data_IF_527190897031
#
_entry.id   IF_527190897031
#
_cell.length_a   1.000
_cell.length_b   1.000
_cell.length_c   1.000
_cell.angle_alpha   90.00
_cell.angle_beta   90.00
_cell.angle_gamma   90.00
#
_symmetry.space_group_name_H-M   'P 1'
#
loop_
_entity.id
_entity.type
_entity.pdbx_description
1 polymer ?
#
# COMPACT_ATOMS: atom_id res chain seq x y z
N UNK A 1 46.85 -0.68 -6.64
CA UNK A 1 45.74 -1.41 -7.20
C UNK A 1 46.10 -2.71 -6.83
N UNK A 2 46.34 -3.20 -6.48
CA UNK A 2 46.08 -5.03 -5.87
C UNK A 2 45.86 -4.68 -4.79
N UNK A 3 45.88 -3.73 -3.73
CA UNK A 3 45.94 -3.61 -2.57
C UNK A 3 43.93 -2.97 -2.77
N UNK A 4 43.92 -2.53 -3.50
CA UNK A 4 42.21 -2.31 -3.43
C UNK A 4 41.24 -2.92 -4.15
N UNK A 5 41.78 -4.53 -4.86
CA UNK A 5 41.24 -5.66 -5.00
C UNK A 5 40.90 -6.63 -3.95
N UNK A 6 42.07 -6.90 -3.13
CA UNK A 6 42.21 -7.44 -1.81
C UNK A 6 41.37 -6.59 -0.81
N UNK A 7 41.04 -5.44 -0.45
CA UNK A 7 40.30 -4.74 0.06
C UNK A 7 38.61 -5.22 -0.27
N UNK A 8 38.43 -5.18 -1.48
CA UNK A 8 37.03 -5.59 -2.05
C UNK A 8 36.85 -6.98 -1.73
N UNK A 9 37.84 -8.05 -1.19
CA UNK A 9 37.22 -9.16 -1.03
C UNK A 9 37.17 -9.17 0.67
N UNK A 10 38.03 -8.71 1.51
CA UNK A 10 37.54 -8.55 2.84
C UNK A 10 36.21 -7.87 3.14
N UNK A 11 36.01 -7.02 2.33
CA UNK A 11 34.62 -5.85 2.86
C UNK A 11 33.67 -7.42 2.37
N UNK A 12 33.66 -8.11 1.08
CA UNK A 12 32.68 -8.93 1.08
C UNK A 12 32.88 -10.44 2.09
N UNK A 13 33.70 -10.57 2.60
CA UNK A 13 33.85 -11.58 4.07
C UNK A 13 33.68 -11.03 5.06
N UNK A 14 32.85 -9.79 5.19
CA UNK A 14 32.69 -9.13 6.65
C UNK A 14 30.84 -9.10 6.26
N UNK A 15 30.68 -9.08 5.17
CA UNK A 15 29.37 -8.76 4.79
C UNK A 15 27.98 -11.00 5.04
N UNK A 16 28.15 -10.62 6.12
CA UNK A 16 27.21 -12.26 6.28
C UNK A 16 26.10 -11.85 7.21
N UNK A 17 25.16 -11.04 6.38
CA UNK A 17 23.92 -10.53 6.49
C UNK A 17 22.71 -11.12 6.52
N UNK A 18 22.16 -12.11 7.11
CA UNK A 18 21.24 -13.08 6.86
C UNK A 18 20.18 -12.52 7.23
N UNK A 19 19.36 -12.08 6.14
CA UNK A 19 17.70 -11.17 6.28
C UNK A 19 16.63 -12.65 6.50
N UNK A 20 15.65 -12.27 7.43
CA UNK A 20 14.83 -13.30 7.88
C UNK A 20 14.00 -12.71 6.91
N UNK A 21 12.91 -13.54 5.94
CA UNK A 21 11.90 -13.25 5.15
C UNK A 21 10.38 -14.24 5.24
N UNK A 22 9.32 -13.37 4.96
CA UNK A 22 7.93 -13.95 4.78
C UNK A 22 7.63 -14.66 5.85
N UNK A 23 7.73 -13.24 7.01
CA UNK A 23 6.54 -13.15 8.42
C UNK A 23 6.13 -11.97 8.43
N UNK A 24 5.54 -11.55 7.62
CA UNK A 24 4.61 -9.80 7.74
C UNK A 24 4.42 -9.63 9.22
N UNK A 25 4.44 -9.37 9.97
CA UNK A 25 4.21 -8.54 11.60
C UNK A 25 3.73 -7.51 11.10
N UNK A 26 2.05 -7.34 11.69
CA UNK A 26 1.26 -5.81 12.01
C UNK A 26 2.06 -5.16 12.55
N UNK A 27 2.22 -3.96 12.70
CA UNK A 27 3.05 -3.21 13.75
C UNK A 27 1.82 -2.85 15.09
N UNK A 28 2.31 -2.99 16.41
CA UNK A 28 1.26 -2.70 17.82
C UNK A 28 0.27 -1.49 17.03
N UNK A 29 -1.12 -1.84 17.55
CA UNK A 29 -1.29 -0.70 17.77
C UNK A 29 -0.93 -0.19 19.10
N UNK A 30 -1.30 1.83 19.08
CA UNK A 30 -0.88 2.73 19.91
C UNK A 30 -2.27 3.33 20.33
N UNK A 31 -2.05 2.97 21.35
CA UNK A 31 -3.52 3.42 22.28
C UNK A 31 -3.39 5.25 22.35
N UNK A 32 -3.89 6.12 21.33
CA UNK A 32 -4.11 7.34 21.59
C UNK A 32 -5.01 8.09 21.98
N UNK A 33 -5.95 7.80 22.34
CA UNK A 33 -7.48 8.11 23.40
C UNK A 33 -7.19 8.45 24.85
N UNK A 34 -7.09 9.30 25.26
CA UNK A 34 -7.18 9.94 26.43
C UNK A 34 -7.75 8.73 27.23
N UNK A 35 -7.26 7.57 28.34
CA UNK A 35 -7.66 6.98 29.24
C UNK A 35 -8.78 7.17 29.67
N UNK A 36 -9.66 8.15 29.81
CA UNK A 36 -10.56 8.70 30.64
C UNK A 36 -11.73 8.43 29.03
N UNK A 37 -11.83 8.30 27.53
CA UNK A 37 -12.40 7.82 27.02
C UNK A 37 -12.93 6.50 27.23
N UNK A 38 -11.99 5.67 27.47
CA UNK A 38 -12.63 4.37 28.02
C UNK A 38 -12.61 3.93 29.23
N UNK A 39 -12.93 4.95 30.51
CA UNK A 39 -12.73 4.35 31.21
C UNK A 39 -13.94 3.76 32.41
N UNK A 40 -14.14 2.84 31.53
CA UNK A 40 -14.79 1.22 31.80
C UNK A 40 -14.45 0.31 31.05
N UNK A 41 -12.99 0.37 30.69
CA UNK A 41 -12.64 -1.15 29.68
C UNK A 41 -11.74 -1.55 30.42
N UNK A 42 -11.88 -2.58 31.62
CA UNK A 42 -10.71 -3.27 32.01
C UNK A 42 -9.23 -3.94 31.16
N UNK A 43 -8.38 -3.30 31.09
CA UNK A 43 -7.59 -4.31 30.38
C UNK A 43 -6.88 -5.31 30.95
N UNK A 44 -7.14 -6.45 30.26
CA UNK A 44 -6.18 -7.65 30.66
C UNK A 44 -4.61 -7.01 31.37
N UNK A 45 -3.76 -6.14 30.87
CA UNK A 45 -2.14 -5.84 30.99
C UNK A 45 -1.89 -4.67 31.01
N UNK A 46 -3.02 -3.62 31.40
CA UNK A 46 -2.99 -2.21 31.49
C UNK A 46 -1.45 -1.62 31.54
N UNK A 47 -0.73 -2.34 32.24
CA UNK A 47 1.20 -1.86 31.95
C UNK A 47 1.98 -1.82 31.10
N UNK A 48 1.38 -2.52 30.20
CA UNK A 48 2.48 -3.34 28.91
C UNK A 48 1.70 -1.76 27.63
N UNK A 49 3.24 -1.70 27.25
CA UNK A 49 2.97 -0.54 25.97
C UNK A 49 2.62 -1.30 24.88
N UNK A 50 2.59 -2.85 24.83
CA UNK A 50 1.62 -3.49 23.63
C UNK A 50 1.46 -5.00 24.59
N UNK A 51 0.04 -5.04 24.08
CA UNK A 51 -0.24 -6.29 24.44
C UNK A 51 -1.60 -7.21 23.62
N UNK A 52 -1.17 -8.21 22.55
CA UNK A 52 -2.18 -8.97 22.20
C UNK A 52 -3.75 -9.06 22.84
N UNK A 53 -3.29 -9.24 23.75
CA UNK A 53 -4.99 -9.64 24.55
C UNK A 53 -5.61 -8.04 25.00
N UNK A 54 -4.88 -6.95 25.60
CA UNK A 54 -5.51 -5.84 25.32
C UNK A 54 -6.36 -5.26 24.24
N UNK A 55 -5.20 -5.46 22.76
CA UNK A 55 -5.78 -5.42 21.93
C UNK A 55 -7.14 -6.31 21.60
N UNK A 56 -7.40 -7.40 21.67
CA UNK A 56 -8.26 -7.99 21.49
C UNK A 56 -9.75 -7.83 22.86
N UNK A 57 -9.53 -7.51 23.62
CA UNK A 57 -10.62 -6.68 24.38
C UNK A 57 -10.93 -5.79 24.28
N UNK A 58 -9.90 -4.59 23.63
CA UNK A 58 -10.33 -3.27 22.98
C UNK A 58 -11.15 -3.55 21.83
N UNK A 59 -10.25 -4.03 20.32
CA UNK A 59 -11.28 -4.64 19.45
C UNK A 59 -12.85 -5.07 19.68
N UNK A 60 -13.07 -5.88 20.61
CA UNK A 60 -14.42 -6.46 20.81
C UNK A 60 -15.53 -5.19 21.68
N UNK A 61 -14.97 -4.64 22.40
CA UNK A 61 -15.37 -3.53 22.85
C UNK A 61 -15.79 -2.47 21.64
N UNK A 62 -15.00 -1.77 21.14
CA UNK A 62 -15.49 -1.05 20.07
C UNK A 62 -16.23 -1.81 18.79
N UNK A 63 -16.13 -2.76 18.66
CA UNK A 63 -16.86 -3.48 17.63
C UNK A 63 -18.29 -3.29 18.15
N UNK A 64 -18.44 -4.26 19.11
CA UNK A 64 -20.13 -4.08 19.48
C UNK A 64 -20.74 -2.79 20.38
N UNK A 65 -20.17 -1.78 20.40
CA UNK A 65 -20.60 -0.45 20.61
C UNK A 65 -20.90 0.06 18.94
N UNK A 66 -19.79 0.00 18.49
CA UNK A 66 -20.34 0.35 17.16
C UNK A 66 -20.98 -0.50 16.51
N UNK A 67 -21.58 -1.78 16.85
CA UNK A 67 -22.68 -2.12 16.16
C UNK A 67 -23.96 -1.93 16.52
N UNK A 68 -24.04 -1.42 18.18
CA UNK A 68 -25.18 -1.05 18.50
C UNK A 68 -25.54 0.37 17.53
N UNK A 69 -24.62 1.58 17.59
CA UNK A 69 -24.87 2.47 16.70
C UNK A 69 -25.00 2.29 15.23
N UNK A 70 -24.93 0.65 14.59
CA UNK A 70 -25.29 1.17 13.38
C UNK A 70 -26.93 -0.15 13.37
N UNK A 71 -27.37 -0.64 14.11
CA UNK A 71 -28.44 -1.32 14.43
C UNK A 71 -29.87 -0.58 14.27
N UNK A 72 -29.68 1.29 14.79
CA UNK A 72 -30.28 2.12 15.33
C UNK A 72 -31.61 2.40 13.92
N UNK A 73 -30.79 1.77 12.82
CA UNK A 73 -31.49 1.95 11.51
C UNK A 73 -31.85 0.99 11.20
N UNK A 74 -31.66 -0.30 11.22
CA UNK A 74 -31.96 -2.03 11.16
C UNK A 74 -32.65 -2.38 12.30
N UNK A 75 -34.14 -2.75 11.38
CA UNK A 75 -35.31 -3.62 12.17
C UNK A 75 -35.55 -4.00 12.70
N UNK A 76 -35.63 -3.93 14.35
CA UNK A 76 -35.47 -4.36 15.09
C UNK A 76 -35.57 -6.53 15.29
N UNK A 77 -36.29 -7.21 14.32
CA UNK A 77 -36.64 -8.21 14.01
C UNK A 77 -35.21 -8.78 13.61
N UNK A 78 -34.28 -7.91 12.69
CA UNK A 78 -33.00 -8.63 12.34
C UNK A 78 -31.73 -8.56 13.57
N UNK A 79 -31.76 -7.71 14.51
CA UNK A 79 -30.67 -7.53 15.50
C UNK A 79 -29.92 -8.61 15.98
N UNK A 80 -30.76 -9.67 16.00
CA UNK A 80 -29.92 -11.01 16.32
C UNK A 80 -28.69 -11.31 14.95
N UNK A 81 -29.40 -11.42 13.92
CA UNK A 81 -28.89 -12.12 12.76
C UNK A 81 -27.40 -11.10 13.02
N UNK A 82 -27.25 -10.02 12.73
CA UNK A 82 -26.32 -9.26 13.31
C UNK A 82 -25.01 -8.97 14.22
N UNK A 83 -25.57 -9.41 15.34
CA UNK A 83 -24.71 -10.04 16.48
C UNK A 83 -24.72 -11.46 16.33
N UNK A 84 -24.81 -11.68 15.93
CA UNK A 84 -24.42 -13.51 15.80
C UNK A 84 -23.72 -13.36 14.47
N UNK A 85 -23.59 -12.67 13.45
CA UNK A 85 -22.65 -12.41 12.37
C UNK A 85 -21.54 -11.57 13.12
N UNK A 86 -21.27 -10.47 13.79
CA UNK A 86 -20.73 -9.97 14.44
C UNK A 86 -20.05 -10.80 15.14
N UNK A 87 -20.48 -11.52 15.70
CA UNK A 87 -19.24 -12.42 17.40
C UNK A 87 -18.51 -13.46 16.02
N UNK A 88 -19.15 -13.84 15.47
CA UNK A 88 -18.46 -15.16 14.50
C UNK A 88 -17.68 -14.54 13.35
N UNK A 89 -17.41 -13.09 12.91
CA UNK A 89 -16.04 -12.23 12.14
C UNK A 89 -15.16 -11.78 13.57
N UNK A 90 -15.47 -11.43 14.51
CA UNK A 90 -14.79 -11.08 16.09
C UNK A 90 -14.08 -12.60 16.09
N UNK A 91 -14.23 -13.93 15.80
CA UNK A 91 -13.34 -14.97 16.76
C UNK A 91 -12.52 -15.34 15.81
N UNK A 92 -12.95 -15.20 14.34
CA UNK A 92 -11.95 -15.46 13.17
C UNK A 92 -10.92 -14.52 13.21
N UNK A 93 -11.38 -13.15 13.47
CA UNK A 93 -10.07 -12.06 13.57
C UNK A 93 -9.39 -12.20 14.89
N UNK A 94 -9.79 -12.49 16.03
CA UNK A 94 -9.10 -12.89 16.94
C UNK A 94 -8.20 -14.18 17.18
N UNK A 95 -8.69 -15.13 16.26
CA UNK A 95 -8.09 -16.41 15.94
C UNK A 95 -6.70 -16.51 14.76
N UNK A 96 -6.67 -15.22 13.86
CA UNK A 96 -5.93 -15.12 13.32
C UNK A 96 -5.25 -14.04 13.29
N UNK A 97 -4.88 -13.96 14.33
CA UNK A 97 -4.19 -12.63 15.17
C UNK A 97 -4.19 -11.19 14.86
N UNK A 98 -5.35 -10.62 14.15
CA UNK A 98 -5.49 -9.45 13.32
C UNK A 98 -6.23 -8.20 14.00
N UNK A 99 -7.03 -8.39 15.49
CA UNK A 99 -7.31 -7.44 15.97
C UNK A 99 -6.48 -5.78 16.37
N UNK A 100 -5.07 -6.23 16.45
CA UNK A 100 -4.17 -5.27 16.73
C UNK A 100 -4.11 -4.30 15.32
N UNK A 101 -4.34 -4.97 13.74
CA UNK A 101 -4.45 -4.31 12.72
C UNK A 101 -5.24 -3.59 12.58
N UNK A 102 -7.28 -4.48 12.93
CA UNK A 102 -8.08 -3.30 12.24
C UNK A 102 -8.01 -2.52 13.79
N UNK A 103 -7.59 -2.28 14.29
CA UNK A 103 -7.85 -1.31 15.48
C UNK A 103 -6.73 -0.13 14.98
N UNK A 104 -5.71 -0.40 13.87
CA UNK A 104 -5.21 0.52 13.24
C UNK A 104 -5.76 1.37 12.44
N UNK A 105 -6.56 0.29 11.44
CA UNK A 105 -7.18 1.26 10.53
C UNK A 105 -8.08 1.42 10.62
N UNK A 106 -8.93 1.19 11.87
CA UNK A 106 -10.06 2.17 12.76
C UNK A 106 -9.69 3.22 13.17
N UNK A 107 -8.61 3.41 13.56
CA UNK A 107 -7.76 4.63 13.74
C UNK A 107 -7.61 5.89 13.08
N UNK A 108 -7.15 5.23 12.05
CA UNK A 108 -6.67 5.81 10.91
C UNK A 108 -7.92 6.55 10.62
N UNK A 109 -9.08 5.80 10.27
CA UNK A 109 -10.15 6.19 9.92
C UNK A 109 -11.17 6.90 10.39
N UNK A 110 -11.09 6.77 11.90
CA UNK A 110 -11.87 7.70 13.16
C UNK A 110 -11.16 9.09 13.21
N UNK A 111 -10.02 9.12 13.44
CA UNK A 111 -9.24 10.43 13.50
C UNK A 111 -9.37 10.84 11.96
N UNK A 112 -9.39 10.57 10.59
CA UNK A 112 -9.65 11.51 9.38
C UNK A 112 -11.01 11.89 9.80
N UNK A 113 -12.11 11.47 10.39
CA UNK A 113 -13.65 11.65 10.16
C UNK A 113 -13.49 12.99 11.35
N UNK A 114 -12.59 12.66 12.33
CA UNK A 114 -12.53 13.71 13.38
C UNK A 114 -11.98 14.74 12.95
N UNK A 115 -11.20 14.91 12.01
CA UNK A 115 -10.44 16.27 11.65
C UNK A 115 -11.69 16.24 10.81
N UNK A 116 -12.47 15.89 10.52
CA UNK A 116 -13.24 16.29 8.83
C UNK A 116 -12.81 16.12 7.92
N UNK A 117 -11.70 15.37 7.47
CA UNK A 117 -11.74 14.59 6.36
C UNK A 117 -12.51 13.91 5.43
N UNK A 118 -12.85 13.93 4.81
CA UNK A 118 -13.82 13.02 3.81
C UNK A 118 -13.08 11.79 3.49
N UNK A 119 -13.74 10.67 4.19
CA UNK A 119 -13.39 9.14 3.89
C UNK A 119 -14.38 8.46 2.70
N UNK A 120 -13.87 7.64 1.94
CA UNK A 120 -15.09 6.80 1.23
C UNK A 120 -15.65 5.65 1.97
N UNK A 121 -17.03 5.45 1.41
CA UNK A 121 -17.32 4.16 2.06
C UNK A 121 -16.93 2.77 2.24
N UNK A 122 -15.83 2.65 1.89
CA UNK A 122 -14.82 1.44 1.98
C UNK A 122 -15.30 0.59 0.11
N UNK A 123 -14.22 -0.25 -0.42
CA UNK A 123 -14.65 -1.04 -1.26
C UNK A 123 -13.96 -2.48 -1.21
N UNK A 124 -13.85 -2.59 -2.18
CA UNK A 124 -13.13 -4.21 -2.02
C UNK A 124 -13.37 -5.29 -1.21
N UNK A 125 -12.94 -6.23 -0.64
CA UNK A 125 -13.56 -7.36 0.01
C UNK A 125 -13.76 -6.96 1.31
N UNK A 126 -13.13 -5.53 1.91
CA UNK A 126 -13.35 -5.19 3.60
C UNK A 126 -14.99 -4.87 3.44
N UNK A 127 -15.91 -4.35 2.46
CA UNK A 127 -17.26 -3.96 2.12
C UNK A 127 -17.74 -5.37 2.94
N UNK A 128 -17.50 -6.73 2.65
CA UNK A 128 -18.05 -7.85 3.21
C UNK A 128 -18.15 -8.01 4.06
N UNK A 129 -17.39 -7.32 5.23
CA UNK A 129 -16.95 -7.43 6.95
C UNK A 129 -17.77 -6.29 7.68
N UNK A 130 -18.53 -6.92 8.84
CA UNK A 130 -19.60 -6.25 9.34
C UNK A 130 -18.96 -5.99 10.70
N UNK A 131 -17.88 -6.46 10.86
CA UNK A 131 -16.74 -5.79 11.71
C UNK A 131 -15.88 -4.66 11.40
N UNK A 132 -16.03 -4.08 9.70
CA UNK A 132 -15.04 -3.20 9.13
C UNK A 132 -16.40 -2.46 9.44
N UNK A 133 -17.78 -2.45 9.29
CA UNK A 133 -18.75 -1.88 9.17
C UNK A 133 -19.35 -1.43 10.64
N UNK A 134 -19.37 -2.40 11.42
CA UNK A 134 -19.82 -1.75 13.28
C UNK A 134 -18.11 -0.64 13.38
N UNK A 135 -16.96 -1.41 13.00
CA UNK A 135 -16.18 -0.25 13.20
C UNK A 135 -15.79 1.11 12.54
N UNK A 136 -17.03 1.69 11.68
CA UNK A 136 -16.85 2.75 10.92
C UNK A 136 -15.82 2.68 10.00
N UNK A 137 -15.29 1.61 9.90
CA UNK A 137 -14.30 1.76 8.54
C UNK A 137 -14.72 1.50 6.89
N UNK A 138 -15.83 0.87 7.06
CA UNK A 138 -16.76 1.10 5.95
C UNK A 138 -18.23 1.80 6.23
N UNK A 139 -18.86 2.32 5.42
CA UNK A 139 -20.15 2.39 5.42
C UNK A 139 -21.31 1.65 4.69
N UNK A 140 -20.58 0.56 4.19
CA UNK A 140 -21.46 -0.10 3.29
C UNK A 140 -21.81 -1.53 4.05
N UNK A 141 -23.41 -1.62 4.27
CA UNK A 141 -23.45 -2.72 5.32
C UNK A 141 -23.57 -4.11 5.01
N UNK A 142 -22.81 -5.23 4.65
CA UNK A 142 -22.83 -6.52 4.25
C UNK A 142 -23.56 -7.70 4.08
N UNK A 143 -24.63 -7.19 4.88
CA UNK A 143 -25.93 -7.89 5.03
C UNK A 143 -26.60 -7.88 4.33
N UNK A 144 -27.73 -6.56 4.20
CA UNK A 144 -28.41 -6.62 3.05
C UNK A 144 -28.18 -7.13 1.71
N UNK A 145 -26.77 -6.85 1.00
CA UNK A 145 -26.22 -7.45 -0.19
C UNK A 145 -25.42 -8.78 -0.27
N UNK A 146 -25.96 -9.44 0.39
CA UNK A 146 -25.52 -11.09 0.87
C UNK A 146 -23.79 -10.77 0.50
N UNK A 147 -22.67 -10.12 1.08
CA UNK A 147 -21.88 -10.14 1.30
C UNK A 147 -20.67 -11.15 2.12
N UNK A 148 -20.07 -11.93 1.48
CA UNK A 148 -19.45 -12.32 2.12
C UNK A 148 -17.90 -12.27 3.12
N UNK A 149 -17.98 -12.24 4.54
CA UNK A 149 -16.57 -12.21 5.13
C UNK A 149 -15.36 -12.90 4.47
N UNK A 150 -15.88 -13.95 4.02
CA UNK A 150 -14.83 -14.99 3.26
C UNK A 150 -14.30 -14.60 2.63
N UNK A 151 -14.24 -13.52 1.46
CA UNK A 151 -13.84 -12.78 0.99
C UNK A 151 -12.59 -11.71 1.27
N UNK A 152 -13.24 -11.37 2.51
CA UNK A 152 -12.24 -10.22 3.44
C UNK A 152 -11.09 -11.37 4.16
N UNK A 153 -11.73 -12.09 4.93
CA UNK A 153 -10.39 -13.41 5.79
C UNK A 153 -11.29 -13.98 5.91
N UNK A 154 -10.02 -15.34 5.48
CA UNK A 154 -10.42 -17.38 5.02
C UNK A 154 -9.18 -17.56 6.28
N UNK A 155 -9.78 -18.66 7.17
CA UNK A 155 -8.97 -19.30 7.99
C UNK A 155 -8.15 -19.98 7.41
N UNK A 156 -8.57 -20.67 6.28
CA UNK A 156 -8.32 -21.64 5.51
C UNK A 156 -7.11 -21.05 4.56
N UNK A 157 -7.03 -20.24 4.07
CA UNK A 157 -5.98 -19.24 3.52
C UNK A 157 -5.66 -18.03 4.31
N UNK A 158 -4.52 -18.41 4.93
CA UNK A 158 -3.87 -17.56 5.59
C UNK A 158 -2.97 -16.12 4.16
N UNK A 159 -4.08 -15.64 4.38
CA UNK A 159 -3.40 -14.09 3.69
C UNK A 159 -3.71 -12.94 4.98
N UNK A 160 -2.79 -11.98 4.82
CA UNK A 160 -3.18 -10.74 4.95
C UNK A 160 -4.16 -9.68 4.92
N UNK A 161 -4.97 -9.69 6.07
CA UNK A 161 -6.01 -8.52 5.45
C UNK A 161 -5.44 -7.16 4.60
N UNK A 162 -5.87 -6.72 3.51
CA UNK A 162 -5.96 -5.23 2.97
C UNK A 162 -6.88 -4.78 2.63
N UNK A 163 -7.06 -3.82 3.65
CA UNK A 163 -8.31 -2.60 3.21
C UNK A 163 -7.80 -1.43 3.17
N UNK A 164 -8.49 -1.18 2.09
CA UNK A 164 -8.30 0.11 0.80
C UNK A 164 -8.98 1.43 1.45
N UNK A 165 -7.95 2.08 2.34
CA UNK A 165 -8.72 3.21 2.98
C UNK A 165 -8.63 4.76 1.55
N UNK A 166 -9.88 5.12 1.30
CA UNK A 166 -9.80 6.07 0.34
C UNK A 166 -9.95 7.42 1.21
N UNK A 167 -9.10 8.39 0.60
CA UNK A 167 -9.38 9.97 1.66
C UNK A 167 -9.79 10.99 0.83
N UNK A 168 -10.25 11.83 1.23
CA UNK A 168 -10.12 13.57 0.41
C UNK A 168 -8.44 13.82 -0.39
N UNK A 169 -8.43 13.61 -1.62
CA UNK A 169 -6.99 13.82 -2.16
C UNK A 169 -6.48 15.20 -1.32
N UNK A 170 -6.71 16.23 -1.41
CA UNK A 170 -6.24 17.40 -0.66
C UNK A 170 -5.21 16.82 0.55
N UNK A 171 -6.18 16.39 1.84
CA UNK A 171 -6.13 16.34 2.69
C UNK A 171 -5.65 14.74 3.14
N UNK A 172 -5.40 14.31 2.40
CA UNK A 172 -4.73 12.98 2.73
C UNK A 172 -3.50 12.61 3.07
N UNK A 173 -2.11 13.72 2.71
CA UNK A 173 -1.10 14.41 3.39
C UNK A 173 -1.24 14.54 5.21
N UNK A 174 -1.93 14.94 5.24
CA UNK A 174 -2.86 15.13 7.03
C UNK A 174 -2.77 14.08 8.14
N UNK A 175 -3.22 12.62 7.36
CA UNK A 175 -3.23 11.36 7.46
C UNK A 175 -1.68 11.10 7.60
N UNK A 176 -1.23 11.34 6.70
CA UNK A 176 0.11 10.62 6.67
C UNK A 176 1.15 11.11 7.98
N UNK A 177 0.84 12.37 8.47
CA UNK A 177 1.60 13.23 9.63
C UNK A 177 1.44 12.93 10.65
N UNK A 178 -0.03 12.61 10.76
CA UNK A 178 -0.85 11.82 12.20
C UNK A 178 -0.29 10.40 12.31
N UNK A 179 -0.13 9.74 11.20
CA UNK A 179 0.82 8.19 11.42
C UNK A 179 2.27 8.70 11.62
N UNK A 180 2.85 9.62 11.32
CA UNK A 180 3.90 9.68 11.54
C UNK A 180 4.27 10.47 12.69
N UNK A 181 3.71 11.09 13.07
CA UNK A 181 3.60 11.82 14.92
C UNK A 181 3.44 10.57 15.93
N UNK A 182 2.47 9.46 15.50
CA UNK A 182 2.11 8.94 16.56
C UNK A 182 3.00 7.41 16.48
N UNK A 183 3.54 7.15 15.50
CA UNK A 183 4.14 5.92 15.31
C UNK A 183 5.44 5.89 15.16
N UNK A 184 6.19 7.22 15.08
CA UNK A 184 7.73 7.74 14.88
C UNK A 184 7.67 7.91 13.52
N UNK A 185 8.99 8.68 13.04
CA UNK A 185 9.58 9.30 11.74
C UNK A 185 10.43 8.00 11.51
N UNK A 186 10.92 7.48 12.25
CA UNK A 186 12.16 6.23 12.08
C UNK A 186 11.31 5.07 11.71
N UNK A 187 10.04 4.86 12.07
CA UNK A 187 8.91 3.91 12.19
C UNK A 187 8.35 3.93 10.57
N UNK A 188 8.11 4.90 9.95
CA UNK A 188 7.10 5.38 9.03
C UNK A 188 7.44 5.77 7.63
N UNK A 189 7.47 5.32 6.82
CA UNK A 189 8.11 5.43 5.37
C UNK A 189 6.81 5.04 4.01
N UNK A 190 7.02 6.26 3.00
CA UNK A 190 6.62 5.45 1.82
C UNK A 190 6.98 4.66 1.37
N UNK A 191 6.23 4.10 0.01
CA UNK A 191 6.92 3.00 -0.59
C UNK A 191 7.21 2.97 -1.85
N UNK A 192 8.33 2.92 -2.46
CA UNK A 192 9.52 3.54 -3.54
C UNK A 192 8.58 2.73 -4.37
N UNK A 193 8.72 3.74 -5.66
CA UNK A 193 8.11 2.79 -7.15
C UNK A 193 9.28 3.05 -7.86
N UNK A 194 9.32 2.08 -9.32
CA UNK A 194 10.12 2.75 -10.64
C UNK A 194 9.44 2.94 -11.56
N UNK A 195 9.76 3.97 -12.30
CA UNK A 195 9.53 4.21 -13.02
C UNK A 195 10.78 3.31 -14.55
N UNK A 196 9.74 2.93 -14.97
CA UNK A 196 10.36 1.53 -16.34
C UNK A 196 10.69 2.56 -17.69
N UNK A 197 11.64 2.21 -18.77
CA UNK A 197 11.60 2.47 -19.93
C UNK A 197 10.64 1.82 -20.46
N UNK A 198 9.44 2.32 -20.87
CA UNK A 198 8.49 1.85 -21.21
C UNK A 198 8.73 1.96 -23.20
N UNK A 199 7.68 0.98 -23.92
CA UNK A 199 8.70 1.31 -25.56
C UNK A 199 7.86 2.64 -26.30
N UNK A 200 7.48 3.41 -25.78
CA UNK A 200 7.04 4.81 -26.64
C UNK A 200 7.70 5.82 -26.05
N UNK A 201 8.53 5.79 -24.75
CA UNK A 201 9.53 6.55 -23.45
C UNK A 201 10.77 6.37 -23.96
N UNK A 202 10.79 5.09 -24.19
CA UNK A 202 12.66 4.66 -24.47
C UNK A 202 12.77 4.92 -25.94
N UNK A 203 11.87 5.18 -27.08
CA UNK A 203 12.57 5.47 -28.59
C UNK A 203 12.93 6.93 -27.73
N UNK A 204 12.12 7.79 -27.31
CA UNK A 204 12.16 9.44 -27.22
C UNK A 204 13.81 9.68 -26.51
N UNK A 205 13.74 8.57 -25.56
CA UNK A 205 14.98 9.10 -24.78
C UNK A 205 16.47 8.62 -25.34
N UNK A 206 16.20 7.13 -26.58
CA UNK A 206 17.38 7.23 -27.21
C UNK A 206 17.38 7.51 -28.31
N UNK A 207 16.71 8.47 -28.86
CA UNK A 207 16.62 9.36 -29.95
C UNK A 207 17.16 10.66 -29.25
N UNK A 208 17.00 10.83 -28.45
CA UNK A 208 17.46 12.43 -27.72
C UNK A 208 18.85 12.71 -27.87
N UNK A 209 19.18 11.45 -27.19
CA UNK A 209 20.55 10.74 -27.01
C UNK A 209 21.17 10.67 -28.19
N UNK A 210 21.15 10.18 -29.41
CA UNK A 210 21.70 9.83 -30.28
C UNK A 210 21.09 10.86 -31.51
N UNK A 211 20.57 12.46 -30.86
CA UNK A 211 20.99 13.70 -31.19
C UNK A 211 19.71 13.64 -32.52
N UNK A 212 18.70 12.38 -32.42
CA UNK A 212 17.10 12.56 -33.52
C UNK A 212 16.71 13.71 -33.13
N UNK A 213 16.39 14.43 -34.06
CA UNK A 213 15.31 16.10 -34.00
C UNK A 213 13.97 15.02 -33.22
N UNK A 214 13.16 15.89 -32.42
CA UNK A 214 12.17 15.59 -32.01
C UNK A 214 11.18 15.36 -32.33
N UNK A 215 10.69 15.32 -33.64
CA UNK A 215 9.18 15.62 -34.87
C UNK A 215 9.91 13.59 -35.54
N UNK A 216 10.71 13.71 -35.82
CA UNK A 216 10.74 12.21 -36.40
C UNK A 216 11.24 11.42 -34.91
N UNK A 217 11.78 11.35 -34.01
CA UNK A 217 11.56 10.61 -32.82
C UNK A 217 10.00 10.22 -32.05
N UNK A 218 8.87 11.37 -32.27
CA UNK A 218 7.80 11.23 -31.66
C UNK A 218 6.97 10.74 -33.08
N UNK A 219 7.46 10.89 -34.01
CA UNK A 219 7.01 9.96 -35.54
C UNK A 219 7.22 8.09 -35.33
N UNK A 220 8.43 7.87 -35.08
CA UNK A 220 8.61 6.91 -34.95
C UNK A 220 7.88 6.46 -33.49
N UNK A 221 8.46 7.06 -32.93
CA UNK A 221 6.99 6.58 -31.40
C UNK A 221 5.67 6.12 -31.61
N UNK A 222 5.01 6.94 -32.44
CA UNK A 222 3.98 6.87 -32.83
C UNK A 222 3.03 5.71 -33.62
N UNK A 223 4.16 4.92 -34.24
CA UNK A 223 4.37 4.01 -35.07
C UNK A 223 3.57 2.75 -34.29
N UNK A 224 4.38 2.47 -32.79
CA UNK A 224 3.70 1.64 -31.84
C UNK A 224 2.69 1.46 -31.21
N UNK A 225 2.10 0.74 -31.46
CA UNK A 225 0.54 0.52 -31.18
C UNK A 225 -0.05 0.82 -29.91
N UNK A 226 -1.41 1.39 -29.43
CA UNK A 226 -2.07 1.66 -28.51
C UNK A 226 -2.29 0.47 -27.92
N UNK A 227 -1.93 -0.68 -27.44
CA UNK A 227 -2.36 -1.59 -26.77
C UNK A 227 -1.94 -1.89 -25.63
N UNK A 228 -2.80 -2.20 -24.42
CA UNK A 228 -2.14 -2.63 -22.99
C UNK A 228 -0.90 -3.61 -22.80
N UNK A 229 0.38 -3.23 -22.52
CA UNK A 229 1.10 -4.19 -22.13
C UNK A 229 1.93 -3.68 -24.03
N UNK A 230 2.05 -3.23 -24.51
CA UNK A 230 2.75 -3.43 -25.70
C UNK A 230 4.16 -3.11 -25.52
N UNK A 231 5.12 -4.24 -26.00
CA UNK A 231 6.63 -3.75 -26.75
C UNK A 231 7.05 -3.74 -27.71
N UNK A 232 8.55 -2.92 -27.58
CA UNK A 232 9.51 -3.13 -29.00
C UNK A 232 9.40 -4.54 -29.40
N UNK A 233 9.55 -5.63 -29.20
CA UNK A 233 9.08 -6.74 -30.04
C UNK A 233 8.14 -6.55 -30.90
N UNK A 234 6.84 -6.88 -30.11
CA UNK A 234 5.74 -7.11 -30.09
C UNK A 234 5.35 -6.08 -31.61
N UNK A 235 5.61 -4.80 -31.69
CA UNK A 235 5.61 -3.61 -31.67
C UNK A 235 6.14 -3.68 -33.17
N UNK A 236 7.11 -4.09 -33.79
CA UNK A 236 8.00 -4.70 -34.54
C UNK A 236 7.63 -5.04 -35.42
N UNK A 237 6.74 -6.52 -34.84
CA UNK A 237 5.87 -7.90 -35.57
C UNK A 237 5.36 -7.18 -35.95
N UNK A 238 4.29 -6.85 -35.25
CA UNK A 238 2.81 -6.15 -35.79
C UNK A 238 2.89 -5.03 -36.66
N UNK A 239 3.45 -4.32 -36.83
CA UNK A 239 3.47 -3.14 -37.16
C UNK A 239 4.67 -2.62 -38.65
N UNK A 240 4.48 -3.36 -40.05
CA UNK A 240 5.35 -3.19 -40.72
C UNK A 240 6.15 -1.71 -40.97
N UNK A 241 5.71 -1.02 -40.58
CA UNK A 241 6.18 0.43 -41.27
C UNK A 241 7.84 0.87 -39.82
N UNK A 242 7.81 0.23 -39.15
CA UNK A 242 8.65 0.26 -37.86
C UNK A 242 10.17 -0.89 -39.11
N UNK A 243 9.35 -1.75 -39.78
CA UNK A 243 10.51 -2.20 -40.31
C UNK A 243 10.81 -1.49 -41.44
N UNK A 244 10.35 -0.96 -41.98
CA UNK A 244 10.13 -0.31 -43.44
C UNK A 244 11.40 1.11 -43.13
N UNK A 245 11.18 1.80 -42.00
CA UNK A 245 11.60 2.73 -41.14
C UNK A 245 13.08 2.44 -40.81
N UNK A 246 13.61 1.34 -40.53
CA UNK A 246 14.62 0.61 -39.68
C UNK A 246 15.53 0.54 -40.67
N UNK A 247 14.87 -0.14 -42.00
CA UNK A 247 15.92 -0.36 -42.95
C UNK A 247 15.90 0.47 -44.61
N UNK A 248 15.24 1.61 -44.03
CA UNK A 248 15.57 2.86 -44.91
C UNK A 248 16.42 3.95 -44.39
N UNK A 249 16.42 3.58 -43.18
CA UNK A 249 17.09 4.70 -41.89
C UNK A 249 18.49 4.22 -40.81
N UNK A 250 19.29 4.34 -41.53
CA UNK A 250 20.63 3.93 -40.02
C UNK A 250 20.18 4.37 -39.03
N UNK A 251 19.79 5.32 -38.72
CA UNK A 251 19.67 6.10 -36.96
C UNK A 251 18.52 5.54 -36.82
N UNK A 252 17.69 6.15 -37.24
CA UNK A 252 16.59 5.30 -37.06
C UNK A 252 16.65 3.92 -36.25
N UNK A 253 17.21 2.83 -36.91
CA UNK A 253 17.28 1.35 -36.66
C UNK A 253 18.42 1.43 -35.54
N UNK A 254 19.94 2.20 -35.02
CA UNK A 254 20.25 2.06 -34.09
C UNK A 254 19.62 2.79 -32.83
N UNK A 255 18.56 3.41 -33.34
CA UNK A 255 17.63 4.44 -32.06
C UNK A 255 16.56 2.99 -31.58
N UNK A 256 16.25 2.28 -32.49
CA UNK A 256 15.16 1.02 -31.97
C UNK A 256 16.47 -0.13 -31.50
N UNK A 257 17.13 -0.56 -32.18
CA UNK A 257 18.59 -1.17 -31.31
C UNK A 257 18.50 -1.35 -30.09
N UNK A 258 19.35 0.25 -29.66
CA UNK A 258 18.99 0.66 -28.14
C UNK A 258 18.18 0.69 -27.49
N UNK A 259 17.02 1.19 -28.19
CA UNK A 259 15.50 1.00 -27.21
C UNK A 259 15.31 -0.14 -26.85
N UNK A 260 15.54 -1.26 -27.74
CA UNK A 260 15.34 -2.52 -27.10
C UNK A 260 16.31 -3.15 -26.22
N UNK A 261 17.33 -2.48 -26.33
CA UNK A 261 18.37 -3.40 -25.28
C UNK A 261 18.14 -2.54 -23.87
N UNK A 262 17.16 -1.55 -24.03
CA UNK A 262 17.23 -0.35 -22.67
C UNK A 262 15.51 -0.66 -22.16
N UNK A 263 14.73 -1.34 -23.22
CA UNK A 263 13.17 -1.32 -22.99
C UNK A 263 13.15 -2.21 -21.03
N UNK A 264 12.05 -1.88 -20.73
CA UNK A 264 12.07 -2.51 -19.58
C UNK A 264 12.86 -2.49 -18.18
N UNK A 265 14.04 -1.64 -18.72
CA UNK A 265 15.11 -1.21 -17.08
C UNK A 265 14.61 -0.31 -16.43
N UNK A 266 14.56 0.15 -15.34
CA UNK A 266 14.23 0.88 -14.46
C UNK A 266 15.03 1.89 -14.49
N UNK A 267 14.23 3.77 -14.77
CA UNK A 267 14.60 5.34 -15.28
C UNK A 267 14.98 5.82 -14.13
N UNK A 268 13.75 6.01 -13.25
CA UNK A 268 14.00 7.09 -11.95
C UNK A 268 12.66 6.15 -11.19
N UNK A 269 13.66 6.97 -9.62
CA UNK A 269 12.33 6.15 -8.69
C UNK A 269 11.69 7.64 -7.54
N UNK A 270 10.02 6.89 -7.30
CA UNK A 270 9.52 8.07 -7.24
C UNK A 270 8.77 7.14 -5.80
N UNK A 271 7.90 7.75 -5.44
CA UNK A 271 7.26 7.28 -4.26
C UNK A 271 5.67 6.61 -4.77
N UNK A 272 5.04 5.91 -4.27
CA UNK A 272 3.99 5.06 -4.29
C UNK A 272 2.93 6.33 -4.13
N UNK A 273 1.96 6.16 -4.46
CA UNK A 273 0.68 7.37 -4.47
C UNK A 273 -0.13 7.05 -3.28
N UNK A 274 -0.27 5.69 -2.45
CA UNK A 274 -0.91 5.50 -1.72
C UNK A 274 -0.24 4.33 -0.67
N UNK A 275 0.70 3.69 -1.02
CA UNK A 275 1.39 2.74 0.34
C UNK A 275 1.97 3.45 1.45
N UNK A 276 1.91 2.95 2.65
CA UNK A 276 2.73 3.80 3.62
C UNK A 276 3.00 2.28 4.44
N UNK A 277 4.41 2.37 5.09
CA UNK A 277 4.67 1.22 5.83
C UNK A 277 4.84 1.66 7.45
N UNK A 278 4.35 0.65 7.84
CA UNK A 278 4.52 1.02 9.66
C UNK A 278 5.15 -0.25 10.45
N UNK A 279 6.57 0.11 11.00
CA UNK A 279 6.93 -1.15 11.97
C UNK A 279 7.30 -0.75 13.20
N UNK A 280 7.51 -1.65 14.00
CA UNK A 280 7.32 -1.80 15.64
C UNK A 280 8.95 -1.09 16.14
N UNK A 281 9.77 -0.76 15.22
CA UNK A 281 11.06 -0.68 15.36
C UNK A 281 11.87 0.17 13.44
N UNK A 282 12.78 0.84 14.35
CA UNK A 282 13.48 1.60 12.92
C UNK A 282 13.64 1.38 11.74
N UNK A 283 12.97 1.32 10.78
CA UNK A 283 12.98 0.42 9.31
C UNK A 283 14.29 0.45 9.01
N UNK A 284 15.22 1.29 9.25
CA UNK A 284 16.33 0.82 8.85
C UNK A 284 17.33 -0.16 9.34
N UNK A 285 16.36 -1.05 9.93
CA UNK A 285 16.64 -2.72 10.73
C UNK A 285 16.05 -3.70 9.48
N UNK A 286 15.20 -3.04 8.63
CA UNK A 286 14.36 -4.15 8.04
C UNK A 286 14.27 -4.05 6.33
N UNK A 287 14.59 -2.78 6.33
CA UNK A 287 14.76 -2.33 4.45
C UNK A 287 15.62 -0.86 4.77
N UNK A 288 16.62 -0.18 3.46
CA UNK A 288 17.30 0.62 3.37
C UNK A 288 16.31 1.31 2.75
N UNK A 289 16.57 2.99 3.09
CA UNK A 289 15.98 4.10 3.06
C UNK A 289 16.54 5.26 1.95
N UNK A 290 15.38 5.39 1.22
CA UNK A 290 15.43 6.84 0.57
C UNK A 290 15.06 7.88 0.36
N UNK A 291 15.68 8.99 0.35
CA UNK A 291 14.95 10.39 1.19
C UNK A 291 14.66 10.71 -0.80
N UNK A 292 13.20 10.81 -0.76
CA UNK A 292 12.92 11.53 -2.48
C UNK A 292 12.83 13.13 -1.88
N UNK A 293 13.25 13.54 -3.38
CA UNK A 293 13.08 15.17 -3.33
C UNK A 293 11.82 15.64 -3.16
N UNK A 294 12.02 17.01 -2.61
CA UNK A 294 10.57 17.37 -1.83
C UNK A 294 9.86 17.21 -1.39
N UNK A 295 10.00 15.80 -0.77
CA UNK A 295 9.44 15.41 0.95
C UNK A 295 9.86 14.83 1.86
N UNK A 296 9.27 15.12 2.82
CA UNK A 296 9.75 15.34 4.21
C UNK A 296 9.92 14.00 4.99
N UNK A 297 8.95 12.90 4.27
CA UNK A 297 8.88 11.75 4.48
C UNK A 297 10.18 11.10 3.87
N UNK A 298 10.35 9.33 4.45
CA UNK A 298 11.63 8.54 3.74
C UNK A 298 10.41 7.68 3.07
N UNK A 299 11.44 6.74 1.97
CA UNK A 299 10.67 5.96 1.32
C UNK A 299 11.26 4.19 1.26
N UNK A 300 10.75 2.91 0.96
CA UNK A 300 11.82 2.09 1.28
C UNK A 300 12.07 2.22 0.03
N UNK A 301 13.58 1.29 0.23
CA UNK A 301 13.73 0.97 -1.20
C UNK A 301 13.64 -0.66 -1.86
N UNK A 302 12.79 -1.28 -1.02
CA UNK A 302 12.22 -2.05 -1.68
C UNK A 302 10.38 -1.94 -2.07
N UNK A 303 10.21 -2.03 -3.06
CA UNK A 303 8.92 -1.47 -3.60
C UNK A 303 7.81 -2.47 -3.11
N UNK A 304 6.45 -2.27 -3.80
CA UNK A 304 5.21 -3.21 -3.20
C UNK A 304 5.20 -4.47 -3.12
N UNK A 305 6.27 -5.00 -4.21
CA UNK A 305 6.24 -6.61 -3.98
C UNK A 305 6.84 -6.93 -2.75
N UNK A 306 8.28 -6.33 -2.35
CA UNK A 306 8.72 -6.78 -1.61
C UNK A 306 8.95 -6.42 -0.05
N UNK A 307 8.38 -5.79 0.14
CA UNK A 307 8.07 -4.62 1.24
C UNK A 307 7.50 -5.81 2.55
N UNK A 308 6.69 -6.98 1.76
CA UNK A 308 6.33 -8.03 2.89
C UNK A 308 6.96 -9.03 3.04
N UNK A 309 8.18 -9.34 1.80
CA UNK A 309 9.32 -10.04 1.99
C UNK A 309 10.03 -9.93 3.63
N UNK A 310 10.14 -8.57 3.67
CA UNK A 310 10.99 -8.09 4.79
C UNK A 310 10.10 -7.86 6.01
N UNK A 311 9.23 -8.49 6.89
CA UNK A 311 8.10 -8.47 7.61
C UNK A 311 7.46 -6.82 7.50
N UNK A 312 7.45 -6.07 6.55
CA UNK A 312 6.51 -5.18 6.56
C UNK A 312 4.53 -4.65 6.30
N UNK A 313 4.37 -4.56 6.72
CA UNK A 313 2.69 -4.27 6.44
C UNK A 313 2.68 -3.11 5.55
N UNK A 314 2.20 -3.37 4.23
CA UNK A 314 1.36 -1.89 3.46
C UNK A 314 0.24 -1.28 4.19
N UNK A 315 -0.11 -0.07 4.28
CA UNK A 315 -1.10 0.29 4.49
C UNK A 315 -1.67 1.30 3.45
N UNK A 316 -2.46 1.16 3.10
CA UNK A 316 -3.06 1.82 1.29
C UNK A 316 -3.99 3.14 2.10
N UNK A 317 -3.27 4.48 2.03
CA UNK A 317 -3.81 5.93 2.14
C UNK A 317 -4.38 6.30 1.28
N UNK A 318 -5.10 6.20 -0.12
CA UNK A 318 -5.51 6.12 -1.12
C UNK A 318 -6.55 7.61 -1.37
N UNK A 319 -5.93 8.56 -1.90
CA UNK A 319 -6.48 9.53 -2.34
C UNK A 319 -7.47 9.91 -3.79
N UNK A 320 -8.91 10.14 -3.27
CA UNK A 320 -9.82 10.21 -4.50
C UNK A 320 -10.60 11.72 -4.68
N UNK A 321 -10.36 11.95 -6.08
CA UNK A 321 -10.46 13.50 -6.48
C UNK A 321 -11.93 13.47 -5.90
N UNK A 322 -13.10 12.29 -5.85
CA UNK A 322 -14.73 13.00 -5.96
C UNK A 322 -14.40 13.31 -4.40
N UNK A 323 -14.10 12.75 -3.56
CA UNK A 323 -14.12 13.03 -2.15
C UNK A 323 -13.60 14.75 -1.96
N UNK A 324 -12.63 14.47 -2.67
CA UNK A 324 -11.81 16.27 -2.49
C UNK A 324 -13.11 17.36 -3.37
N UNK A 325 -14.19 17.30 -4.17
CA UNK A 325 -15.22 17.37 -5.10
C UNK A 325 -16.57 17.67 -3.78
N UNK A 326 -16.43 16.47 -2.95
CA UNK A 326 -17.57 16.82 -1.92
C UNK A 326 -17.16 17.43 -1.00
N UNK A 327 -15.88 17.41 -0.56
CA UNK A 327 -15.76 18.60 0.79
C UNK A 327 -15.87 20.13 0.23
#
# INVERSE_FOLDING_TARGET
>A
IPEAIEATQEIAEKCNLEIKLGNPTPPNFKFTRQKSEISNLVLPEPDLEYSLENDKVLFIHECRIGLEDRLIIVPEERHQEYRDRLEVEINIINDMRFPGYMLIVWDFVIVAKQMGIPVGPGRGSAAGSLVAFSLKITDIDPIPYGLLFERFLNPERISMPDIDMDFCQARRGEIIDYVVQQYGRANVAQIITFGKLLAKGVIRDVARVLDMPYARADAMAKLIPDELGINLTSSYEKEPKIKELCDADPQAARVWEYALALEGLNRNAGTHAAGVVISNEPLWKKTPLFKPSGLDTLATQYNGKYVEDVDLIKFDFLGLKTLTVIE
#
